data_IF_930786653801
#
_entry.id   IF_930786653801
#
_cell.length_a   1.000
_cell.length_b   1.000
_cell.length_c   1.000
_cell.angle_alpha   90.00
_cell.angle_beta   90.00
_cell.angle_gamma   90.00
#
_symmetry.space_group_name_H-M   'P 1'
#
loop_
_entity.id
_entity.type
_entity.pdbx_description
1 polymer ?
#
# COMPACT_ATOMS: atom_id res chain seq x y z
N UNK A 1 11.34 22.44 -5.38
CA UNK A 1 11.82 21.55 -6.15
C UNK A 1 13.25 21.27 -6.63
N UNK A 2 13.65 20.00 -5.83
CA UNK A 2 15.55 19.50 -6.53
C UNK A 2 15.50 19.68 -7.80
N UNK A 3 16.54 20.17 -8.49
CA UNK A 3 16.45 20.67 -9.36
C UNK A 3 17.60 19.28 -10.17
N UNK A 4 18.20 18.60 -9.47
CA UNK A 4 19.42 17.36 -10.01
C UNK A 4 18.27 16.06 -10.56
N UNK A 5 17.14 15.90 -9.77
CA UNK A 5 16.18 15.06 -9.70
C UNK A 5 15.28 15.53 -10.64
N UNK A 6 14.74 16.69 -10.99
CA UNK A 6 14.12 17.21 -12.19
C UNK A 6 14.66 17.13 -13.51
N UNK A 7 16.21 17.68 -13.56
CA UNK A 7 16.66 17.13 -14.60
C UNK A 7 16.90 16.08 -15.39
N UNK A 8 16.72 15.12 -14.27
CA UNK A 8 17.07 13.69 -14.23
C UNK A 8 16.17 13.23 -15.11
N UNK A 9 14.87 13.21 -15.03
CA UNK A 9 13.69 13.16 -15.40
C UNK A 9 13.53 13.81 -16.91
N UNK A 10 14.49 14.60 -17.47
CA UNK A 10 14.54 15.57 -18.68
C UNK A 10 13.48 16.77 -19.01
N UNK A 11 13.03 17.45 -17.29
CA UNK A 11 12.35 18.16 -16.52
C UNK A 11 10.41 17.87 -17.42
N UNK A 12 10.15 16.15 -17.24
CA UNK A 12 9.03 15.64 -17.18
C UNK A 12 9.05 14.98 -16.45
N UNK A 13 9.14 14.57 -15.24
CA UNK A 13 8.59 13.76 -14.68
C UNK A 13 6.98 13.38 -14.48
N UNK A 14 7.14 12.26 -13.97
CA UNK A 14 5.72 11.99 -13.37
C UNK A 14 5.08 12.94 -12.50
N UNK A 15 3.47 12.70 -12.89
CA UNK A 15 2.70 13.53 -12.03
C UNK A 15 2.63 12.86 -10.77
N UNK A 16 2.02 11.51 -10.39
CA UNK A 16 1.75 10.61 -9.55
C UNK A 16 2.84 9.67 -9.19
N UNK A 17 3.24 9.98 -7.96
CA UNK A 17 4.16 8.43 -7.11
C UNK A 17 2.86 8.06 -6.13
N UNK A 18 3.05 6.96 -5.96
CA UNK A 18 2.39 6.11 -5.22
C UNK A 18 3.35 5.06 -4.54
N UNK A 19 3.14 5.05 -3.56
CA UNK A 19 3.70 3.44 -2.89
C UNK A 19 2.66 2.98 -2.21
N UNK A 20 3.24 0.99 -1.61
CA UNK A 20 1.82 0.83 -1.23
C UNK A 20 2.65 0.62 0.70
N UNK A 21 1.79 0.44 1.34
CA UNK A 21 2.11 0.23 3.16
C UNK A 21 0.84 -0.71 3.69
N UNK A 22 1.38 -1.54 4.56
CA UNK A 22 0.41 -2.21 5.59
C UNK A 22 -0.32 -0.69 6.34
N UNK A 23 -1.44 -1.20 6.92
CA UNK A 23 -2.27 -0.03 7.78
C UNK A 23 -0.91 0.02 9.32
N UNK A 24 -0.98 0.81 9.81
CA UNK A 24 -0.13 1.06 10.96
C UNK A 24 -0.07 -0.31 12.27
N UNK A 25 -1.52 -0.53 12.39
CA UNK A 25 -2.09 -1.95 12.93
C UNK A 25 -1.67 -3.23 12.28
N UNK A 26 -1.58 -3.13 11.06
CA UNK A 26 -1.39 -4.23 10.07
C UNK A 26 0.52 -4.87 10.20
N UNK A 27 0.54 -6.36 10.03
CA UNK A 27 1.59 -6.75 10.35
C UNK A 27 2.67 -6.26 9.36
N UNK A 28 3.79 -5.68 9.81
CA UNK A 28 4.92 -4.53 8.96
C UNK A 28 5.37 -5.71 8.45
N UNK A 29 5.17 -5.79 6.79
CA UNK A 29 5.56 -6.43 6.09
C UNK A 29 5.98 -5.52 4.90
N UNK A 30 7.02 -5.77 3.81
CA UNK A 30 7.22 -5.20 2.56
C UNK A 30 6.45 -5.45 1.74
N UNK A 31 5.50 -4.31 1.31
CA UNK A 31 4.34 -4.90 0.02
C UNK A 31 5.00 -4.53 -1.21
N UNK A 32 4.78 -5.68 -1.99
CA UNK A 32 4.73 -5.46 -3.21
C UNK A 32 3.42 -4.34 -4.07
N UNK A 33 3.69 -3.28 -4.67
CA UNK A 33 3.01 -2.26 -5.26
C UNK A 33 3.50 -0.62 -4.93
N UNK A 34 2.88 -0.12 -5.64
CA UNK A 34 3.30 1.19 -6.23
C UNK A 34 3.11 1.61 -7.14
N UNK A 35 3.20 2.77 -7.70
CA UNK A 35 2.58 3.01 -8.90
C UNK A 35 3.06 4.37 -9.44
N UNK A 36 4.10 4.51 -10.49
CA UNK A 36 4.46 5.78 -11.24
C UNK A 36 3.09 6.27 -12.24
N UNK A 37 1.90 7.52 -12.58
CA UNK A 37 1.89 7.93 -13.10
C UNK A 37 1.42 9.25 -13.72
N UNK A 38 1.42 9.16 -15.16
CA UNK A 38 1.37 10.27 -16.12
C UNK A 38 0.31 11.10 -16.61
N UNK A 39 -0.95 11.04 -15.24
CA UNK A 39 -2.15 11.18 -15.59
C UNK A 39 -2.51 12.39 -13.95
N UNK A 40 -3.72 13.14 -14.23
CA UNK A 40 -4.08 14.25 -12.90
C UNK A 40 -4.39 13.16 -12.14
N UNK A 41 -4.09 13.88 -10.52
CA UNK A 41 -4.57 13.29 -9.53
C UNK A 41 -5.55 12.96 -9.35
N UNK A 42 -7.14 13.44 -9.61
CA UNK A 42 -8.36 13.30 -9.82
C UNK A 42 -8.84 12.05 -10.67
N UNK A 43 -7.83 11.60 -12.11
CA UNK A 43 -7.81 10.73 -12.44
C UNK A 43 -7.62 9.03 -12.30
N UNK A 44 -6.31 9.53 -11.36
CA UNK A 44 -5.70 8.51 -10.42
C UNK A 44 -6.72 8.20 -9.20
N UNK A 45 -7.31 8.98 -8.51
CA UNK A 45 -7.59 8.21 -7.57
C UNK A 45 -9.23 7.54 -8.08
N UNK A 46 -10.10 8.30 -9.05
CA UNK A 46 -10.73 7.75 -9.86
C UNK A 46 -10.54 5.94 -10.23
N UNK A 47 -9.46 5.31 -10.85
CA UNK A 47 -8.86 4.37 -10.78
C UNK A 47 -8.98 3.82 -9.88
N UNK A 48 -8.11 4.17 -8.36
CA UNK A 48 -8.14 3.59 -7.50
C UNK A 48 -9.45 2.94 -6.86
N UNK A 49 -10.39 4.06 -6.84
CA UNK A 49 -11.95 3.69 -6.74
C UNK A 49 -12.52 2.59 -7.35
N UNK A 50 -12.44 2.76 -8.82
CA UNK A 50 -12.64 1.65 -9.66
C UNK A 50 -11.95 0.67 -9.57
N UNK A 51 -10.77 0.22 -9.36
CA UNK A 51 -9.92 -0.69 -8.89
C UNK A 51 -10.47 -1.82 -7.48
N UNK A 52 -10.95 -0.77 -6.35
CA UNK A 52 -11.66 -1.06 -5.68
C UNK A 52 -13.00 -2.13 -5.69
N UNK A 53 -13.65 -1.14 -6.10
CA UNK A 53 -15.25 -1.47 -6.71
C UNK A 53 -14.79 -3.15 -7.02
N UNK A 54 -14.25 -3.03 -8.53
CA UNK A 54 -13.83 -4.27 -9.12
C UNK A 54 -13.17 -4.97 -8.64
N UNK A 55 -12.49 -4.84 -7.48
CA UNK A 55 -11.33 -6.13 -6.53
C UNK A 55 -10.61 -6.18 -7.81
N UNK A 56 -9.55 -5.27 -8.41
CA UNK A 56 -8.58 -5.42 -9.58
C UNK A 56 -7.84 -4.10 -9.34
N UNK A 57 -6.55 -4.60 -9.86
CA UNK A 57 -5.27 -3.37 -9.91
C UNK A 57 -4.99 -3.28 -9.08
N UNK A 58 -4.83 -2.01 -8.74
CA UNK A 58 -4.31 -1.82 -7.19
C UNK A 58 -5.36 -2.38 -5.75
N UNK A 59 -5.81 -2.33 -5.87
CA UNK A 59 -6.84 -3.36 -4.89
C UNK A 59 -5.86 -4.27 -4.20
N UNK A 60 -5.02 -5.07 -4.91
CA UNK A 60 -4.27 -6.20 -4.30
C UNK A 60 -2.58 -5.72 -4.22
N UNK A 61 -2.00 -5.86 -2.99
CA UNK A 61 -0.97 -6.08 -2.76
C UNK A 61 -0.55 -7.18 -2.23
N UNK A 62 0.84 -7.71 -2.08
CA UNK A 62 1.74 -8.91 -2.04
C UNK A 62 2.97 -8.50 -0.72
N UNK A 63 3.08 -9.41 -0.02
CA UNK A 63 4.40 -9.23 0.73
C UNK A 63 5.17 -9.50 -0.67
N UNK A 64 6.65 -8.63 -0.45
CA UNK A 64 7.96 -8.78 -1.56
C UNK A 64 8.37 -10.11 -0.87
N UNK A 65 8.82 -10.53 -2.73
CA UNK A 65 9.63 -12.02 -2.20
C UNK A 65 8.71 -13.34 -1.79
N UNK A 66 7.48 -13.09 -1.67
CA UNK A 66 6.59 -14.31 -0.48
C UNK A 66 6.17 -15.08 -1.86
N UNK A 67 5.48 -15.97 -1.84
CA UNK A 67 4.62 -16.96 -2.70
C UNK A 67 2.96 -16.73 -3.37
N UNK A 68 2.91 -15.36 -2.80
CA UNK A 68 1.69 -14.58 -2.81
C UNK A 68 0.14 -15.62 -2.71
N UNK A 69 0.23 -16.65 -1.88
CA UNK A 69 -0.59 -17.30 -1.20
C UNK A 69 -1.88 -15.64 -0.30
N UNK A 70 -2.57 -16.81 0.36
CA UNK A 70 -3.63 -16.19 1.12
C UNK A 70 -2.68 -15.08 2.24
N UNK A 71 -1.82 -15.82 2.58
CA UNK A 71 -1.43 -15.03 3.95
C UNK A 71 -0.03 -14.19 3.73
N UNK A 72 0.03 -13.87 2.38
CA UNK A 72 0.98 -13.19 1.35
C UNK A 72 0.03 -11.82 0.79
N UNK A 73 -1.19 -11.82 0.83
CA UNK A 73 -2.27 -11.23 0.21
C UNK A 73 -2.89 -10.14 0.87
N UNK A 74 -2.98 -8.95 0.28
CA UNK A 74 -3.01 -7.65 1.02
C UNK A 74 -4.17 -7.29 0.22
N UNK A 75 -5.36 -6.33 0.90
CA UNK A 75 -6.30 -5.93 0.17
C UNK A 75 -6.33 -3.99 0.29
N UNK A 76 -6.50 -3.28 -0.43
CA UNK A 76 -5.92 -1.85 -0.16
C UNK A 76 -7.52 -1.41 1.02
N UNK A 77 -7.65 -1.03 1.63
CA UNK A 77 -8.31 -0.36 2.63
C UNK A 77 -8.39 1.41 2.70
N UNK A 78 -7.55 2.14 2.41
CA UNK A 78 -7.64 3.48 2.21
C UNK A 78 -6.05 4.27 1.58
N UNK A 79 -6.59 5.31 1.32
CA UNK A 79 -5.31 6.03 0.98
C UNK A 79 -4.93 7.88 1.32
N UNK A 80 -3.91 8.05 1.52
CA UNK A 80 -3.49 9.41 1.66
C UNK A 80 -2.68 9.97 0.89
N UNK A 81 -3.35 11.39 -0.10
CA UNK A 81 -2.42 12.50 -0.78
C UNK A 81 -1.67 13.06 -0.13
N UNK A 82 -0.34 13.36 -0.57
CA UNK A 82 0.50 14.51 -0.35
C UNK A 82 1.22 15.52 -1.33
N UNK A 83 0.97 16.71 -1.68
CA UNK A 83 0.68 17.44 -1.93
C UNK A 83 1.70 18.33 -1.71
N UNK A 84 3.16 19.00 -2.22
CA UNK A 84 4.32 19.78 -2.11
C UNK A 84 5.04 20.51 -3.90
N UNK A 85 5.05 22.14 -3.47
CA UNK A 85 5.24 22.94 -4.42
C UNK A 85 6.55 22.61 -4.52
N UNK A 86 7.66 21.70 -3.72
CA UNK A 86 8.75 21.93 -3.80
C UNK A 86 9.28 20.13 -4.27
N UNK A 87 8.12 19.43 -4.23
CA UNK A 87 7.95 18.01 -4.65
C UNK A 87 8.34 18.26 -6.30
N UNK A 88 8.93 17.38 -6.96
CA UNK A 88 9.20 16.90 -8.27
C UNK A 88 7.61 16.24 -8.99
N UNK A 89 6.88 15.48 -8.02
CA UNK A 89 5.71 15.04 -8.26
C UNK A 89 4.71 15.81 -7.84
N UNK A 90 3.60 16.24 -8.83
CA UNK A 90 2.38 16.67 -8.16
C UNK A 90 1.51 16.45 -7.32
N UNK A 91 1.67 15.10 -6.80
CA UNK A 91 1.43 14.02 -5.70
C UNK A 91 2.09 12.98 -5.73
N UNK A 92 2.19 12.81 -3.85
CA UNK A 92 3.17 11.17 -3.43
C UNK A 92 1.60 10.64 -2.65
N UNK A 93 1.05 9.62 -3.11
CA UNK A 93 0.36 9.20 -2.74
C UNK A 93 0.92 8.05 -2.16
N UNK A 94 0.20 7.49 -0.64
CA UNK A 94 0.45 6.41 0.15
C UNK A 94 -0.60 5.53 0.24
N UNK A 95 -0.68 4.13 -0.53
CA UNK A 95 -2.09 3.19 -0.42
C UNK A 95 -1.96 2.22 0.88
N UNK A 96 -2.77 2.12 1.73
CA UNK A 96 -2.55 1.41 2.62
C UNK A 96 -3.35 0.17 2.77
N UNK A 97 -3.24 -0.77 3.65
CA UNK A 97 -3.28 -2.38 3.08
C UNK A 97 -3.14 -2.90 4.36
N UNK A 98 -4.94 -3.78 4.25
CA UNK A 98 -4.77 -4.91 5.41
C UNK A 98 -4.75 -6.13 4.80
N UNK A 99 -3.99 -6.81 5.92
CA UNK A 99 -4.04 -8.30 5.19
C UNK A 99 -5.02 -9.19 5.43
N UNK A 100 -5.43 -10.08 3.97
CA UNK A 100 -6.76 -10.78 3.86
C UNK A 100 -7.03 -11.48 4.76
N UNK A 101 -5.82 -12.20 5.52
CA UNK A 101 -6.05 -13.48 6.15
C UNK A 101 -4.26 -12.64 7.85
N UNK A 102 -5.06 -11.83 8.56
CA UNK A 102 -3.76 -11.12 9.51
C UNK A 102 -3.31 -12.66 10.21
N UNK A 103 -4.08 -13.66 11.02
CA UNK A 103 -3.85 -14.94 11.67
C UNK A 103 -2.86 -15.33 10.87
N UNK A 104 -2.91 -16.17 9.24
CA UNK A 104 -2.18 -16.80 8.52
C UNK A 104 -0.86 -15.89 8.17
N UNK A 105 -0.90 -15.00 8.24
CA UNK A 105 0.05 -13.80 7.60
C UNK A 105 1.33 -13.81 8.72
N UNK A 106 0.46 -13.34 9.98
CA UNK A 106 1.48 -13.85 11.38
C UNK A 106 2.16 -15.24 11.62
N UNK A 107 1.54 -15.91 11.27
CA UNK A 107 1.76 -16.98 11.45
C UNK A 107 2.78 -17.40 10.55
N UNK A 108 3.08 -17.36 9.22
CA UNK A 108 3.76 -17.42 8.14
C UNK A 108 5.11 -16.85 8.03
N UNK A 109 5.03 -15.21 8.26
CA UNK A 109 6.03 -14.33 8.43
C UNK A 109 6.75 -13.83 10.38
N UNK A 110 6.08 -14.03 10.93
CA UNK A 110 6.40 -14.05 12.34
C UNK A 110 6.70 -14.67 13.29
N UNK A 111 5.52 -16.07 13.18
CA UNK A 111 5.56 -17.29 13.59
C UNK A 111 4.54 -17.57 14.74
N UNK A 112 4.26 -18.59 14.99
CA UNK A 112 3.27 -18.61 15.89
C UNK A 112 3.26 -18.19 17.18
N UNK A 113 3.83 -17.73 17.58
CA UNK A 113 4.16 -16.73 18.78
C UNK A 113 3.21 -15.55 19.15
N UNK A 114 3.37 -14.55 17.19
CA UNK A 114 2.60 -13.67 17.11
C UNK A 114 1.18 -13.87 16.65
N UNK A 115 0.94 -14.98 16.41
CA UNK A 115 0.13 -15.73 15.38
C UNK A 115 -1.38 -15.75 16.78
N UNK A 116 -0.76 -16.58 17.69
CA UNK A 116 -1.60 -16.48 19.13
C UNK A 116 -1.44 -14.91 19.78
N UNK A 117 -0.83 -14.26 19.76
CA UNK A 117 -0.85 -12.96 20.66
C UNK A 117 -2.16 -12.12 19.78
N UNK A 118 -2.09 -12.30 18.45
CA UNK A 118 -3.30 -11.57 17.30
C UNK A 118 -4.93 -11.92 18.01
N UNK A 119 -4.82 -13.51 18.28
CA UNK A 119 -6.22 -14.16 18.57
C UNK A 119 -6.33 -13.66 19.90
N UNK A 120 -5.31 -13.48 20.89
CA UNK A 120 -5.80 -12.83 22.38
C UNK A 120 -6.27 -11.73 22.16
N UNK A 121 -5.48 -11.10 21.57
CA UNK A 121 -5.84 -9.36 21.40
C UNK A 121 -7.99 -9.11 21.01
N UNK A 122 -7.65 -10.31 19.69
CA UNK A 122 -9.41 -10.66 19.46
C UNK A 122 -10.28 -10.66 20.36
N UNK A 123 -9.92 -11.53 21.39
CA UNK A 123 -10.74 -11.94 22.51
C UNK A 123 -10.78 -11.10 23.73
N UNK A 124 -9.69 -10.00 24.60
CA UNK A 124 -10.20 -8.95 25.14
C UNK A 124 -10.97 -7.86 24.10
N UNK A 125 -11.11 -7.55 22.69
CA UNK A 125 -11.69 -6.59 22.66
C UNK A 125 -13.49 -7.04 22.30
N UNK A 126 -13.34 -8.37 22.33
CA UNK A 126 -14.88 -8.82 22.30
C UNK A 126 -15.47 -9.13 23.28
N UNK A 127 -15.07 -9.16 24.81
CA UNK A 127 -15.75 -9.03 26.06
C UNK A 127 -15.76 -8.15 26.87
#
# INVERSE_FOLDING_TARGET
MNRTVFSSWGYKPPNIYAISMPLPDAPRLPLSGGAIANMSLDSFIKNLETDVKKQKGHYYAYVMEADQDEADTYTLQTWEVYTSPESCYQALVVLYYAPINPYLTYKKHMGEHWAQEYLDELAVVTN
#
